data_IF_026117812314
#
_entry.id   IF_026117812314
#
_cell.length_a   1.000
_cell.length_b   1.000
_cell.length_c   1.000
_cell.angle_alpha   90.00
_cell.angle_beta   90.00
_cell.angle_gamma   90.00
#
_symmetry.space_group_name_H-M   'P 1'
#
loop_
_entity.id
_entity.type
_entity.pdbx_description
1 polymer ?
#
# COMPACT_ATOMS: atom_id res chain seq x y z
N UNK A 1 69.87 -48.99 -24.24
CA UNK A 1 70.16 -47.78 -23.82
C UNK A 1 69.28 -47.10 -25.07
N UNK A 2 68.34 -45.91 -24.40
CA UNK A 2 67.70 -44.85 -24.64
C UNK A 2 68.47 -44.11 -26.51
N UNK A 3 67.21 -43.82 -26.70
CA UNK A 3 68.48 -43.20 -28.11
C UNK A 3 69.12 -42.39 -27.73
N UNK A 4 69.08 -41.27 -27.18
CA UNK A 4 69.50 -40.25 -26.46
C UNK A 4 71.33 -40.57 -26.24
N UNK A 5 71.15 -41.82 -25.98
CA UNK A 5 72.30 -42.97 -25.30
C UNK A 5 73.22 -43.03 -26.39
N UNK A 6 72.88 -44.07 -27.73
CA UNK A 6 72.95 -44.39 -28.84
C UNK A 6 73.53 -43.07 -29.68
N UNK A 7 72.58 -42.09 -29.85
CA UNK A 7 72.60 -40.86 -30.53
C UNK A 7 74.59 -40.30 -30.19
N UNK A 8 74.24 -39.94 -28.60
CA UNK A 8 75.41 -39.45 -28.36
C UNK A 8 76.69 -40.52 -28.74
N UNK A 9 76.30 -41.74 -28.58
CA UNK A 9 77.59 -42.43 -28.42
C UNK A 9 77.96 -42.55 -30.35
N UNK A 10 77.23 -42.04 -31.13
CA UNK A 10 76.92 -41.95 -32.69
C UNK A 10 77.93 -40.87 -32.59
N UNK A 11 77.74 -39.75 -32.03
CA UNK A 11 78.11 -38.35 -31.98
C UNK A 11 79.66 -38.46 -31.81
N UNK A 12 80.18 -39.16 -30.40
CA UNK A 12 81.73 -39.35 -29.86
C UNK A 12 81.95 -40.06 -30.96
N UNK A 13 81.76 -41.00 -31.41
CA UNK A 13 82.14 -42.11 -32.44
C UNK A 13 82.21 -40.95 -33.99
N UNK A 14 81.64 -40.40 -34.08
CA UNK A 14 82.40 -38.82 -35.67
C UNK A 14 83.23 -38.19 -34.94
N UNK A 15 82.83 -37.70 -33.57
CA UNK A 15 84.10 -36.46 -33.29
C UNK A 15 85.61 -37.54 -33.22
N UNK A 16 85.39 -38.67 -32.40
CA UNK A 16 86.87 -39.28 -32.61
C UNK A 16 87.18 -39.51 -33.40
N UNK A 17 86.64 -40.14 -34.45
CA UNK A 17 86.99 -40.58 -35.84
C UNK A 17 88.35 -39.89 -36.12
N UNK A 18 89.32 -40.55 -36.75
CA UNK A 18 90.68 -40.39 -37.03
C UNK A 18 90.86 -40.23 -38.77
N UNK A 19 91.30 -39.03 -39.18
CA UNK A 19 91.18 -38.73 -40.81
C UNK A 19 92.22 -39.86 -41.68
N UNK A 20 91.98 -40.09 -42.81
CA UNK A 20 92.91 -41.16 -43.26
C UNK A 20 93.78 -40.13 -43.74
N UNK A 21 95.25 -40.23 -43.97
CA UNK A 21 95.86 -39.55 -44.73
C UNK A 21 95.84 -39.95 -46.22
N UNK A 22 96.26 -38.60 -46.69
CA UNK A 22 96.19 -39.00 -48.73
C UNK A 22 94.94 -39.22 -48.43
N UNK A 23 93.37 -39.28 -48.37
CA UNK A 23 92.68 -39.14 -48.66
C UNK A 23 91.66 -37.90 -48.14
N UNK A 24 91.57 -36.93 -49.00
CA UNK A 24 90.56 -35.39 -48.31
C UNK A 24 89.22 -36.35 -48.39
N UNK A 25 88.99 -35.97 -46.62
CA UNK A 25 87.40 -36.03 -46.74
C UNK A 25 86.92 -37.74 -46.22
N UNK A 26 88.11 -38.26 -45.76
CA UNK A 26 88.15 -39.98 -45.87
C UNK A 26 88.29 -40.10 -43.83
N UNK A 27 87.43 -40.48 -43.26
CA UNK A 27 87.57 -40.94 -41.30
C UNK A 27 87.28 -42.42 -41.22
N UNK A 28 88.36 -42.63 -40.95
CA UNK A 28 88.69 -44.08 -40.42
C UNK A 28 87.59 -44.33 -38.98
N UNK A 29 86.51 -45.35 -39.37
CA UNK A 29 85.78 -45.61 -38.15
C UNK A 29 85.57 -47.23 -37.46
N UNK A 30 85.71 -47.53 -36.13
CA UNK A 30 85.50 -49.20 -36.32
C UNK A 30 84.26 -49.50 -36.54
N UNK A 31 84.18 -50.18 -37.15
CA UNK A 31 82.91 -50.76 -38.08
C UNK A 31 82.77 -51.76 -37.17
N UNK A 32 83.03 -52.52 -35.98
CA UNK A 32 81.83 -53.10 -35.23
C UNK A 32 81.38 -52.52 -33.96
N UNK A 33 82.06 -51.04 -33.50
CA UNK A 33 81.49 -50.44 -32.65
C UNK A 33 80.44 -49.41 -33.25
N UNK A 34 80.41 -48.91 -34.95
CA UNK A 34 79.62 -48.48 -35.50
C UNK A 34 78.22 -49.15 -35.63
N UNK A 35 78.57 -50.44 -35.89
CA UNK A 35 77.29 -51.55 -36.24
C UNK A 35 76.77 -51.27 -35.05
N UNK A 36 77.17 -51.99 -33.65
CA UNK A 36 76.45 -52.08 -33.00
C UNK A 36 75.80 -50.83 -31.99
N UNK A 37 75.84 -49.45 -32.75
CA UNK A 37 75.69 -47.88 -32.12
C UNK A 37 74.03 -48.32 -33.40
N UNK A 38 74.48 -48.60 -34.73
CA UNK A 38 73.11 -48.07 -35.61
C UNK A 38 72.26 -49.07 -35.35
N UNK A 39 72.60 -50.08 -34.93
CA UNK A 39 71.95 -51.56 -34.21
C UNK A 39 71.09 -50.93 -33.14
N UNK A 40 71.36 -50.28 -32.66
CA UNK A 40 70.84 -49.97 -31.11
C UNK A 40 69.86 -48.40 -31.14
N UNK A 41 70.15 -47.53 -32.24
CA UNK A 41 69.59 -46.57 -32.80
C UNK A 41 68.53 -47.53 -33.59
N UNK A 42 68.26 -48.40 -34.45
CA UNK A 42 67.72 -49.40 -35.28
C UNK A 42 66.35 -49.79 -34.53
N UNK A 43 66.75 -50.28 -33.38
CA UNK A 43 66.01 -50.79 -32.14
C UNK A 43 65.12 -49.45 -31.25
N UNK A 44 65.82 -48.87 -30.87
CA UNK A 44 65.09 -47.98 -29.80
C UNK A 44 64.36 -46.67 -30.89
N UNK A 45 64.75 -46.12 -31.94
CA UNK A 45 63.55 -45.66 -32.40
C UNK A 45 62.51 -45.87 -32.92
N UNK A 46 61.75 -47.04 -33.42
CA UNK A 46 60.87 -47.21 -33.62
C UNK A 46 60.17 -47.37 -31.86
N UNK A 47 60.68 -47.76 -30.91
CA UNK A 47 59.86 -47.74 -29.66
C UNK A 47 59.76 -45.98 -29.19
N UNK A 48 60.60 -45.22 -29.19
CA UNK A 48 60.37 -44.05 -28.77
C UNK A 48 59.06 -43.23 -29.75
N UNK A 49 59.26 -43.49 -31.18
CA UNK A 49 58.21 -43.30 -31.91
C UNK A 49 56.83 -43.38 -31.59
N UNK A 50 56.73 -44.89 -30.98
CA UNK A 50 55.25 -45.54 -30.50
C UNK A 50 55.00 -44.81 -29.38
N UNK A 51 56.41 -44.85 -28.05
CA UNK A 51 55.85 -44.10 -26.91
C UNK A 51 55.32 -43.12 -27.48
N UNK A 52 56.06 -42.03 -28.16
CA UNK A 52 54.86 -40.82 -28.48
C UNK A 52 53.77 -40.50 -29.05
N UNK A 53 53.70 -41.38 -30.23
CA UNK A 53 51.99 -41.86 -30.83
C UNK A 53 51.09 -42.39 -29.83
N UNK A 54 51.79 -43.21 -28.68
CA UNK A 54 50.69 -43.35 -27.66
C UNK A 54 50.10 -42.01 -26.49
N UNK A 55 51.60 -41.72 -26.59
CA UNK A 55 51.43 -40.06 -25.41
C UNK A 55 50.33 -39.38 -26.13
N UNK A 56 50.82 -39.06 -27.54
CA UNK A 56 49.57 -38.16 -28.86
C UNK A 56 47.98 -38.63 -28.70
N UNK A 57 48.09 -39.59 -28.77
CA UNK A 57 46.66 -40.65 -28.53
C UNK A 57 45.76 -40.42 -27.14
N UNK A 58 46.67 -40.35 -26.78
CA UNK A 58 46.14 -40.49 -24.81
C UNK A 58 45.79 -38.36 -25.25
N UNK A 59 46.74 -37.91 -25.52
CA UNK A 59 46.40 -36.30 -25.38
C UNK A 59 45.24 -35.94 -26.13
N UNK A 60 44.96 -36.42 -27.47
CA UNK A 60 43.87 -36.34 -28.09
C UNK A 60 42.64 -37.00 -27.32
N UNK A 61 42.76 -37.64 -27.04
CA UNK A 61 42.01 -38.47 -25.83
C UNK A 61 40.98 -37.48 -25.12
N UNK A 62 42.13 -37.23 -24.03
CA UNK A 62 42.33 -36.68 -22.79
C UNK A 62 41.58 -34.68 -23.53
N UNK A 63 42.09 -34.09 -24.56
CA UNK A 63 41.30 -32.80 -25.14
C UNK A 63 39.43 -33.50 -25.61
N UNK A 64 39.35 -34.10 -26.42
CA UNK A 64 37.81 -34.57 -26.65
C UNK A 64 37.10 -35.09 -25.23
N UNK A 65 37.80 -35.50 -24.20
CA UNK A 65 36.86 -35.49 -23.20
C UNK A 65 36.22 -34.31 -22.53
N UNK A 66 37.52 -33.81 -22.43
CA UNK A 66 37.61 -32.30 -21.44
C UNK A 66 36.43 -31.84 -22.39
N UNK A 67 36.88 -31.42 -23.93
CA UNK A 67 35.66 -30.65 -24.39
C UNK A 67 34.45 -31.27 -24.71
N UNK A 68 34.23 -32.61 -24.78
CA UNK A 68 32.89 -33.02 -24.13
C UNK A 68 32.04 -32.62 -22.89
N UNK A 69 32.65 -32.61 -21.77
CA UNK A 69 32.89 -32.67 -20.63
C UNK A 69 32.29 -30.77 -20.48
N UNK A 70 33.26 -29.97 -21.22
CA UNK A 70 32.66 -28.38 -21.36
C UNK A 70 31.62 -28.23 -21.99
N UNK A 71 31.37 -28.85 -22.90
CA UNK A 71 29.94 -28.62 -23.70
C UNK A 71 28.57 -29.15 -22.75
N UNK A 72 28.99 -29.90 -22.16
CA UNK A 72 28.07 -30.75 -21.41
C UNK A 72 27.62 -29.93 -19.67
N UNK A 73 28.56 -29.63 -19.54
CA UNK A 73 28.44 -28.67 -18.55
C UNK A 73 28.11 -26.98 -18.71
N UNK A 74 28.26 -26.51 -19.70
CA UNK A 74 27.82 -25.32 -20.46
C UNK A 74 26.46 -25.77 -20.79
N UNK A 75 25.93 -26.73 -21.01
CA UNK A 75 24.40 -27.16 -21.37
C UNK A 75 23.83 -26.85 -20.32
N UNK A 76 24.11 -27.87 -19.45
CA UNK A 76 23.91 -27.58 -18.25
C UNK A 76 23.09 -26.57 -17.35
N UNK A 77 24.46 -25.74 -17.40
CA UNK A 77 24.53 -24.46 -16.84
C UNK A 77 23.78 -23.71 -16.88
N UNK A 78 23.61 -23.83 -18.52
CA UNK A 78 22.24 -22.71 -19.45
C UNK A 78 20.82 -23.42 -19.22
N UNK A 79 20.99 -24.62 -18.88
CA UNK A 79 19.26 -25.29 -18.37
C UNK A 79 19.33 -24.44 -16.96
N UNK A 80 19.87 -24.66 -16.32
CA UNK A 80 20.09 -24.73 -14.49
C UNK A 80 19.73 -22.87 -14.33
N UNK A 81 20.50 -21.85 -14.97
CA UNK A 81 20.50 -20.26 -15.18
C UNK A 81 19.35 -20.57 -15.83
N UNK A 82 18.63 -20.95 -17.14
CA UNK A 82 17.04 -20.96 -17.51
C UNK A 82 15.88 -21.07 -16.69
N UNK A 83 16.16 -22.20 -15.81
CA UNK A 83 14.67 -22.82 -15.29
C UNK A 83 15.19 -22.04 -13.72
N UNK A 84 16.04 -21.72 -13.25
CA UNK A 84 16.22 -20.47 -12.09
C UNK A 84 15.81 -19.14 -12.28
N UNK A 85 16.05 -18.64 -13.31
CA UNK A 85 15.65 -16.88 -14.09
C UNK A 85 13.77 -17.53 -14.66
N UNK A 86 13.63 -18.70 -14.80
CA UNK A 86 12.02 -18.81 -14.91
C UNK A 86 11.42 -18.77 -13.83
N UNK A 87 11.98 -19.59 -12.63
CA UNK A 87 11.34 -20.15 -10.92
C UNK A 87 11.51 -18.52 -10.42
N UNK A 88 12.54 -17.48 -10.22
CA UNK A 88 12.42 -16.04 -9.77
C UNK A 88 11.62 -15.68 -10.54
N UNK A 89 11.18 -15.37 -12.33
CA UNK A 89 10.23 -15.02 -13.11
C UNK A 89 9.08 -14.26 -12.27
N UNK A 90 8.33 -16.23 -12.48
CA UNK A 90 7.31 -16.75 -11.65
C UNK A 90 6.81 -15.93 -9.84
N UNK A 91 7.63 -16.13 -9.11
CA UNK A 91 7.89 -15.49 -7.81
C UNK A 91 7.31 -13.56 -8.03
N UNK A 92 8.28 -13.14 -8.96
CA UNK A 92 8.02 -12.16 -9.17
C UNK A 92 6.84 -11.30 -9.72
N UNK A 93 6.17 -12.33 -10.79
CA UNK A 93 5.00 -12.37 -10.97
C UNK A 93 3.73 -12.36 -9.78
N UNK A 94 3.86 -12.95 -9.42
CA UNK A 94 2.70 -13.38 -8.15
C UNK A 94 2.94 -12.18 -6.86
N UNK A 95 4.40 -11.70 -6.82
CA UNK A 95 4.47 -10.53 -6.01
C UNK A 95 4.05 -8.98 -5.85
N UNK A 96 4.01 -8.61 -7.51
CA UNK A 96 3.57 -7.75 -8.38
C UNK A 96 1.95 -8.25 -8.31
N UNK A 97 1.26 -8.86 -8.53
CA UNK A 97 -0.34 -9.17 -8.52
C UNK A 97 -0.54 -8.78 -7.53
N UNK A 98 0.16 -9.44 -6.31
CA UNK A 98 -0.16 -9.20 -4.81
C UNK A 98 -0.10 -8.01 -4.19
N UNK A 99 0.80 -7.00 -4.90
CA UNK A 99 1.27 -5.74 -4.53
C UNK A 99 -0.12 -4.84 -5.59
N UNK A 100 -0.73 -5.17 -6.68
CA UNK A 100 -1.46 -4.89 -7.39
C UNK A 100 -3.05 -4.27 -6.46
N UNK A 101 -3.11 -5.83 -5.93
CA UNK A 101 -4.18 -6.49 -5.51
C UNK A 101 -4.54 -5.41 -4.05
N UNK A 102 -3.62 -5.15 -2.92
CA UNK A 102 -3.14 -4.31 -2.36
C UNK A 102 -3.61 -2.97 -2.44
N UNK A 103 -2.79 -2.16 -3.19
CA UNK A 103 -3.19 -0.68 -3.78
C UNK A 103 -4.43 -0.88 -4.34
N UNK A 104 -5.09 -1.54 -4.85
CA UNK A 104 -6.52 -1.77 -5.60
C UNK A 104 -7.69 -1.90 -4.04
N UNK A 105 -7.12 -2.61 -3.41
CA UNK A 105 -8.13 -2.46 -1.92
C UNK A 105 -8.00 -1.18 -1.05
N UNK A 106 -6.39 -1.03 -1.20
CA UNK A 106 -6.43 0.85 -0.15
C UNK A 106 -7.38 1.91 -1.06
N UNK A 107 -7.18 1.42 -2.19
CA UNK A 107 -8.20 2.58 -3.09
C UNK A 107 -9.70 2.43 -3.07
N UNK A 108 -9.91 1.09 -2.54
CA UNK A 108 -11.44 0.41 -2.48
C UNK A 108 -11.73 1.01 -1.19
N UNK A 109 -10.43 1.52 -0.05
CA UNK A 109 -11.28 1.64 1.13
C UNK A 109 -11.23 2.96 1.00
N UNK A 110 -10.42 3.84 0.31
CA UNK A 110 -10.53 5.55 0.40
C UNK A 110 -11.64 5.75 -0.08
N UNK A 111 -11.95 6.04 -1.18
CA UNK A 111 -13.32 5.49 -1.90
C UNK A 111 -14.52 5.49 -1.13
N UNK A 112 -15.01 4.17 -0.20
CA UNK A 112 -15.87 3.69 0.65
C UNK A 112 -15.67 4.76 1.99
N UNK A 113 -14.97 5.18 2.44
CA UNK A 113 -14.41 6.15 3.48
C UNK A 113 -14.83 7.44 2.51
N UNK A 114 -14.25 8.39 2.07
CA UNK A 114 -14.72 9.47 1.59
C UNK A 114 -16.50 9.18 1.45
N UNK A 115 -16.90 8.28 0.71
CA UNK A 115 -18.68 8.35 0.74
C UNK A 115 -19.25 8.01 1.90
N UNK A 116 -18.65 7.14 2.88
CA UNK A 116 -19.59 7.33 3.53
C UNK A 116 -18.96 8.27 5.01
N UNK A 117 -18.28 9.44 4.68
CA UNK A 117 -17.78 10.63 5.25
C UNK A 117 -19.01 11.87 4.43
N UNK A 118 -18.89 11.80 3.25
CA UNK A 118 -20.16 12.63 2.60
C UNK A 118 -20.97 12.33 3.29
N UNK A 119 -21.76 10.99 3.24
CA UNK A 119 -23.16 10.96 3.49
C UNK A 119 -23.35 11.18 4.76
N UNK A 120 -22.33 10.91 5.85
CA UNK A 120 -22.50 11.41 7.48
C UNK A 120 -22.50 12.91 7.45
N UNK A 121 -22.09 13.66 6.71
CA UNK A 121 -22.08 14.87 6.72
C UNK A 121 -24.05 15.70 6.32
N UNK A 122 -24.06 14.79 5.05
CA UNK A 122 -25.31 15.40 4.44
C UNK A 122 -26.37 14.48 5.77
N UNK A 123 -26.22 13.85 6.46
CA UNK A 123 -26.91 13.54 7.77
C UNK A 123 -26.84 14.75 8.68
N UNK A 124 -26.18 14.96 8.73
CA UNK A 124 -26.05 16.03 10.16
C UNK A 124 -26.57 16.85 9.58
N UNK A 125 -26.02 17.87 8.39
CA UNK A 125 -26.61 18.69 7.84
C UNK A 125 -28.14 18.58 7.94
N UNK A 126 -29.06 17.79 7.41
CA UNK A 126 -30.64 17.15 7.19
C UNK A 126 -31.11 17.53 8.72
N UNK A 127 -30.28 16.71 9.49
CA UNK A 127 -30.89 16.49 11.07
C UNK A 127 -30.96 18.14 11.94
N UNK A 128 -29.32 19.05 11.37
CA UNK A 128 -29.42 20.32 11.90
C UNK A 128 -30.80 21.37 11.11
N UNK A 129 -31.38 21.52 10.21
CA UNK A 129 -32.35 22.11 9.46
C UNK A 129 -33.43 21.21 9.83
N UNK A 130 -33.79 20.00 10.34
CA UNK A 130 -34.93 19.73 10.68
C UNK A 130 -35.10 20.11 11.93
N UNK A 131 -34.25 20.13 13.36
CA UNK A 131 -34.18 20.36 14.64
C UNK A 131 -34.23 22.29 14.49
N UNK A 132 -34.27 23.17 13.58
CA UNK A 132 -34.15 24.37 13.31
C UNK A 132 -35.57 24.56 12.71
N UNK A 133 -36.22 23.56 12.42
CA UNK A 133 -37.81 24.29 11.70
C UNK A 133 -38.39 23.70 12.93
N UNK A 134 -38.02 22.38 13.86
CA UNK A 134 -39.47 22.58 14.91
C UNK A 134 -38.82 23.06 15.73
N UNK A 135 -37.65 23.86 16.05
CA UNK A 135 -37.31 24.80 16.94
C UNK A 135 -38.75 26.14 16.98
N UNK A 136 -38.70 26.50 15.25
CA UNK A 136 -39.00 27.62 15.24
C UNK A 136 -40.74 27.74 15.31
N UNK A 137 -40.67 26.26 14.87
CA UNK A 137 -42.67 26.52 14.92
C UNK A 137 -43.07 26.32 15.90
N UNK A 138 -42.02 25.27 16.70
CA UNK A 138 -42.45 25.25 18.23
C UNK A 138 -42.72 26.68 19.22
N UNK A 139 -41.78 27.73 18.54
CA UNK A 139 -42.07 28.94 19.36
C UNK A 139 -42.89 30.05 18.74
N UNK A 140 -43.06 29.16 17.42
CA UNK A 140 -44.12 30.03 16.83
C UNK A 140 -45.66 30.13 17.19
N UNK A 141 -45.94 28.90 17.65
CA UNK A 141 -46.70 27.60 18.15
C UNK A 141 -47.06 28.18 19.40
N UNK A 142 -46.34 28.54 20.13
CA UNK A 142 -46.20 28.91 21.78
C UNK A 142 -46.00 30.62 21.83
N UNK A 143 -46.03 31.22 20.58
CA UNK A 143 -46.25 33.00 20.58
C UNK A 143 -47.86 32.81 20.36
N UNK A 144 -48.21 31.94 19.28
CA UNK A 144 -49.77 32.36 19.45
C UNK A 144 -50.64 31.78 20.26
N UNK A 145 -50.03 30.86 20.68
CA UNK A 145 -51.12 29.90 22.26
C UNK A 145 -51.49 30.89 23.20
N UNK A 146 -50.05 31.55 23.58
CA UNK A 146 -49.61 32.73 24.46
C UNK A 146 -50.73 33.98 24.19
N UNK A 147 -50.78 34.42 23.09
CA UNK A 147 -51.27 35.60 22.47
C UNK A 147 -52.71 35.37 22.50
N UNK A 148 -53.28 34.28 21.79
CA UNK A 148 -54.62 33.82 22.09
C UNK A 148 -55.20 33.65 23.32
N UNK A 149 -54.59 33.16 24.78
CA UNK A 149 -54.48 32.86 25.68
C UNK A 149 -54.86 34.34 26.53
N UNK A 150 -54.14 34.92 25.96
CA UNK A 150 -53.88 36.54 26.98
C UNK A 150 -55.69 37.54 26.28
N UNK A 151 -55.73 36.99 24.76
CA UNK A 151 -56.77 37.33 24.27
C UNK A 151 -57.79 37.23 25.50
N UNK A 152 -58.35 35.84 25.41
CA UNK A 152 -59.36 34.86 25.74
C UNK A 152 -59.13 35.49 27.39
N UNK A 153 -58.29 35.34 28.16
CA UNK A 153 -58.38 36.10 29.37
C UNK A 153 -59.03 37.38 29.90
N UNK A 154 -58.55 38.07 28.69
CA UNK A 154 -58.91 39.71 28.72
C UNK A 154 -60.46 39.71 28.42
N UNK A 155 -61.05 39.08 27.83
CA UNK A 155 -62.84 38.74 26.98
C UNK A 155 -63.23 38.26 28.34
N UNK A 156 -62.73 37.33 28.91
CA UNK A 156 -63.38 36.77 30.33
C UNK A 156 -63.36 37.64 31.33
N UNK A 157 -62.22 38.38 31.78
CA UNK A 157 -62.32 39.57 32.84
C UNK A 157 -63.14 40.74 32.37
N UNK A 158 -63.64 41.35 31.50
CA UNK A 158 -63.85 42.28 30.90
C UNK A 158 -65.67 41.78 30.55
N UNK A 159 -66.15 40.33 30.45
CA UNK A 159 -67.58 39.91 30.63
C UNK A 159 -67.86 40.26 32.69
N UNK A 160 -66.89 39.48 33.61
CA UNK A 160 -67.13 39.43 34.96
C UNK A 160 -67.06 40.68 35.28
N UNK A 161 -66.35 41.65 34.89
CA UNK A 161 -66.51 43.36 35.23
C UNK A 161 -67.85 43.71 34.60
N UNK A 162 -68.55 43.40 33.62
CA UNK A 162 -69.29 43.98 33.15
C UNK A 162 -70.83 43.63 34.09
N UNK A 163 -70.33 42.11 34.43
CA UNK A 163 -72.03 41.57 34.88
C UNK A 163 -71.65 41.89 36.34
N UNK A 164 -70.62 42.19 37.32
CA UNK A 164 -69.88 42.59 38.53
C UNK A 164 -71.01 44.41 38.69
N UNK A 165 -70.64 44.79 37.64
CA UNK A 165 -71.53 46.25 37.44
C UNK A 165 -72.70 46.22 37.47
N UNK A 166 -73.29 45.26 36.53
CA UNK A 166 -74.84 45.17 36.61
C UNK A 166 -75.11 44.89 37.94
N UNK A 167 -74.67 43.80 38.92
CA UNK A 167 -75.20 43.30 40.14
C UNK A 167 -75.00 44.68 41.03
N UNK A 168 -73.84 45.28 41.09
CA UNK A 168 -74.03 46.14 41.87
C UNK A 168 -75.21 47.55 41.64
N UNK A 169 -75.37 47.97 40.43
CA UNK A 169 -76.01 48.50 39.96
C UNK A 169 -77.63 47.89 40.55
N UNK A 170 -77.76 46.74 40.60
CA UNK A 170 -79.71 46.59 41.34
C UNK A 170 -79.23 46.69 42.76
N UNK A 171 -77.98 46.53 43.06
CA UNK A 171 -77.74 46.35 45.09
C UNK A 171 -78.35 47.60 45.23
N UNK A 172 -77.41 48.64 44.48
CA UNK A 172 -77.56 50.24 45.03
C UNK A 172 -79.16 50.61 44.51
N UNK A 173 -79.38 50.14 43.92
CA UNK A 173 -81.39 50.60 43.01
C UNK A 173 -81.93 49.92 44.59
N UNK A 174 -81.80 48.45 45.10
CA UNK A 174 -82.45 48.16 46.29
C UNK A 174 -81.82 48.67 47.82
N UNK A 175 -80.97 49.36 47.69
CA UNK A 175 -80.55 50.13 48.86
C UNK A 175 -81.11 51.20 48.98
N UNK A 176 -81.15 51.69 47.56
CA UNK A 176 -82.43 53.43 47.82
C UNK A 176 -83.55 53.19 47.89
N UNK A 177 -83.85 51.70 47.68
CA UNK A 177 -85.38 51.55 47.27
C UNK A 177 -85.56 51.51 49.70
N UNK A 178 -85.07 50.32 50.12
CA UNK A 178 -84.96 50.30 51.01
C UNK A 178 -84.72 51.49 51.91
N UNK A 179 -83.89 52.66 51.79
CA UNK A 179 -83.97 54.13 52.31
C UNK A 179 -85.29 53.93 53.04
N UNK A 180 -86.01 54.02 54.31
CA UNK A 180 -87.55 55.04 54.05
C UNK A 180 -86.90 56.53 54.02
N UNK A 181 -88.21 56.96 53.61
CA UNK A 181 -88.34 58.14 53.89
C UNK A 181 -88.14 58.95 55.21
N UNK A 182 -87.32 59.05 55.83
CA UNK A 182 -87.13 59.34 57.15
C UNK A 182 -86.70 60.80 56.86
N UNK A 183 -87.46 61.74 56.15
CA UNK A 183 -87.57 63.05 55.89
C UNK A 183 -88.94 63.65 55.52
N UNK A 184 -89.99 62.77 55.89
CA UNK A 184 -91.61 62.94 56.07
C UNK A 184 -92.30 62.54 57.07
N UNK A 185 -91.88 63.65 58.34
CA UNK A 185 -93.26 64.14 59.19
C UNK A 185 -92.25 64.86 59.85
N UNK A 186 -92.74 66.37 59.72
CA UNK A 186 -94.60 67.00 60.03
C UNK A 186 -94.42 68.77 60.75
N UNK A 187 -95.25 69.04 60.77
CA UNK A 187 -95.40 69.83 60.05
C UNK A 187 -95.86 71.48 60.33
N UNK A 188 -95.88 72.67 59.56
CA UNK A 188 -96.49 74.06 60.35
C UNK A 188 -96.65 74.46 61.23
N UNK A 189 -96.52 75.80 61.97
CA UNK A 189 -97.05 76.90 61.71
C UNK A 189 -96.57 77.89 62.53
N UNK A 190 -96.87 79.50 61.52
CA UNK A 190 -97.33 80.68 62.18
C UNK A 190 -96.37 81.65 62.91
N UNK A 191 -95.81 82.56 62.37
CA UNK A 191 -95.09 83.99 63.43
C UNK A 191 -93.84 83.88 63.74
N UNK A 192 -93.14 85.35 63.89
CA UNK A 192 -93.74 86.60 63.24
C UNK A 192 -92.69 87.41 62.99
N UNK A 193 -93.24 88.40 62.74
CA UNK A 193 -92.59 89.75 61.60
C UNK A 193 -91.72 90.40 63.18
N UNK A 194 -89.92 91.35 62.67
CA UNK A 194 -90.30 92.46 62.89
C UNK A 194 -88.34 92.09 62.44
N UNK A 195 -88.24 93.17 61.22
CA UNK A 195 -87.94 94.54 61.37
C UNK A 195 -86.65 95.01 61.78
N UNK A 196 -85.56 95.73 60.65
CA UNK A 196 -84.38 96.55 61.46
C UNK A 196 -82.94 96.25 60.65
N UNK A 197 -83.24 96.82 59.10
CA UNK A 197 -82.98 98.42 58.80
C UNK A 197 -80.96 97.96 58.88
#
# INVERSE_FOLDING_TARGET
MDFEQAYGELQRLYSSANRVPGLRRKVMVDADHFATVVNELRTAMPADIQEAQEIIRQKDSILNQAYLESQRLKTQIEEEVSAQKQASMREYETLVDESAILKEAENRGEEIREQAQGEAEEIIQDAQRRAYRIVTEAEDIASSRREGANQYSSEVLFSLEEQLSEILGQIRRGIDTLRPESDMRRPSNSDNMHIGV
#
